data_IF_795745952024
#
_entry.id   IF_795745952024
#
_cell.length_a   1.000
_cell.length_b   1.000
_cell.length_c   1.000
_cell.angle_alpha   90.00
_cell.angle_beta   90.00
_cell.angle_gamma   90.00
#
_symmetry.space_group_name_H-M   'P 1'
#
loop_
_entity.id
_entity.type
_entity.pdbx_description
1 polymer ?
#
# COMPACT_ATOMS: atom_id res chain seq x y z
N UNK A 1 -0.55 -6.87 0.36
CA UNK A 1 0.48 -6.82 -0.49
C UNK A 1 1.49 -6.21 -0.44
N UNK A 2 3.03 -7.53 -0.89
CA UNK A 2 4.11 -6.89 -0.41
C UNK A 2 5.18 -5.92 -1.31
N UNK A 3 4.95 -5.09 -0.99
CA UNK A 3 5.23 -3.82 -1.57
C UNK A 3 7.17 -3.52 -1.13
N UNK A 4 7.54 -4.32 -0.12
CA UNK A 4 9.34 -4.62 0.51
C UNK A 4 9.49 -5.62 -0.97
N UNK A 5 8.79 -6.65 -1.27
CA UNK A 5 9.48 -7.55 -2.16
C UNK A 5 9.57 -6.88 -3.49
N UNK A 6 8.29 -6.19 -3.96
CA UNK A 6 8.52 -4.84 -4.85
C UNK A 6 10.03 -4.13 -5.50
N UNK A 7 9.72 -3.88 -4.31
CA UNK A 7 10.73 -2.54 -3.87
C UNK A 7 12.51 -2.79 -3.97
N UNK A 8 12.96 -4.16 -3.37
CA UNK A 8 14.14 -4.93 -3.51
C UNK A 8 14.16 -5.52 -5.07
N UNK A 9 12.83 -6.00 -5.95
CA UNK A 9 12.98 -6.35 -7.64
C UNK A 9 13.60 -5.19 -7.94
N UNK A 10 12.87 -3.91 -7.76
CA UNK A 10 13.16 -2.44 -8.81
C UNK A 10 14.38 -2.25 -8.34
N UNK A 11 15.11 -2.06 -7.26
CA UNK A 11 16.62 -2.29 -7.09
C UNK A 11 17.28 -3.20 -7.74
N UNK A 12 17.25 -3.88 -7.60
CA UNK A 12 17.81 -5.13 -8.28
C UNK A 12 18.10 -5.36 -9.69
N UNK A 13 16.62 -4.86 -10.42
CA UNK A 13 16.44 -5.22 -12.25
C UNK A 13 17.66 -3.96 -12.59
N UNK A 14 18.48 -3.31 -12.14
CA UNK A 14 19.32 -2.65 -13.37
C UNK A 14 21.13 -3.89 -13.38
N UNK A 15 20.87 -4.18 -12.19
CA UNK A 15 21.59 -5.20 -12.33
C UNK A 15 21.35 -6.59 -12.72
N UNK A 16 20.14 -7.29 -13.36
CA UNK A 16 19.71 -8.35 -13.91
C UNK A 16 19.75 -8.05 -15.57
N UNK A 17 20.68 -8.45 -16.04
CA UNK A 17 20.74 -8.27 -17.98
C UNK A 17 19.85 -8.91 -18.73
N UNK A 18 18.75 -10.11 -18.22
CA UNK A 18 18.33 -11.42 -18.68
C UNK A 18 16.45 -11.10 -18.26
N UNK A 19 15.90 -10.30 -17.44
CA UNK A 19 14.96 -10.72 -17.49
C UNK A 19 13.62 -9.70 -18.29
N UNK A 20 12.86 -11.63 -18.44
CA UNK A 20 11.82 -12.00 -19.33
C UNK A 20 11.02 -10.11 -19.20
N UNK A 21 10.55 -9.29 -20.17
CA UNK A 21 9.81 -8.79 -19.67
C UNK A 21 8.15 -8.64 -19.30
N UNK A 22 8.28 -9.57 -20.39
CA UNK A 22 6.70 -10.26 -19.65
C UNK A 22 6.31 -10.49 -18.82
N UNK A 23 7.40 -11.54 -17.96
CA UNK A 23 7.10 -11.91 -16.60
C UNK A 23 7.35 -10.12 -15.83
N UNK A 24 8.16 -9.85 -15.81
CA UNK A 24 8.03 -8.76 -15.14
C UNK A 24 6.66 -7.49 -15.01
N UNK A 25 6.26 -7.91 -16.75
CA UNK A 25 5.05 -7.25 -16.39
C UNK A 25 3.65 -7.61 -15.55
N UNK A 26 3.86 -9.11 -15.95
CA UNK A 26 2.84 -9.75 -15.00
C UNK A 26 2.99 -9.39 -13.64
N UNK A 27 4.30 -9.54 -12.93
CA UNK A 27 4.62 -9.01 -12.09
C UNK A 27 4.01 -7.82 -11.44
N UNK A 28 4.17 -7.17 -11.98
CA UNK A 28 3.67 -5.64 -11.86
C UNK A 28 2.08 -5.25 -11.76
N UNK A 29 1.02 -6.08 -12.46
CA UNK A 29 -0.11 -6.57 -12.80
C UNK A 29 -0.98 -6.28 -11.27
N UNK A 30 -0.04 -7.37 -10.61
CA UNK A 30 -1.29 -7.44 -9.44
C UNK A 30 -1.35 -6.25 -8.53
N UNK A 31 -0.15 -5.58 -8.44
CA UNK A 31 -0.21 -4.49 -7.88
C UNK A 31 -0.94 -3.34 -8.34
N UNK A 32 -1.35 -3.07 -9.46
CA UNK A 32 -2.31 -2.17 -9.94
C UNK A 32 -3.76 -1.65 -9.18
N UNK A 33 -4.53 -2.32 -8.64
CA UNK A 33 -5.27 -2.17 -8.00
C UNK A 33 -4.77 -1.37 -6.52
N UNK A 34 -3.45 -2.18 -6.11
CA UNK A 34 -3.06 -1.46 -4.38
C UNK A 34 -2.62 -0.17 -4.91
N UNK A 35 -2.02 -0.05 -5.92
CA UNK A 35 -1.65 1.62 -6.05
C UNK A 35 -2.67 2.79 -6.03
N UNK A 36 -3.72 1.89 -7.29
CA UNK A 36 -4.80 2.68 -7.24
C UNK A 36 -5.91 3.10 -6.45
N UNK A 37 -5.92 2.52 -5.24
CA UNK A 37 -6.43 2.48 -3.56
C UNK A 37 -4.97 2.45 -2.73
N UNK A 38 -4.14 3.11 -3.30
CA UNK A 38 -3.04 3.83 -2.17
C UNK A 38 -3.60 4.41 -1.71
N UNK A 39 -4.27 4.74 -0.05
CA UNK A 39 -4.42 5.48 1.09
C UNK A 39 -6.22 5.49 1.03
N UNK A 40 -6.79 4.44 0.17
CA UNK A 40 -8.26 4.70 -0.21
C UNK A 40 -8.45 3.58 1.21
N UNK A 41 -8.17 3.50 2.36
CA UNK A 41 -8.78 2.96 3.16
C UNK A 41 -9.93 3.55 3.76
N UNK A 42 -11.03 2.03 4.35
CA UNK A 42 -12.47 2.77 4.87
C UNK A 42 -11.95 3.54 6.02
N UNK A 43 -12.69 5.07 6.14
CA UNK A 43 -12.69 5.72 7.22
C UNK A 43 -13.64 5.28 8.70
N UNK A 44 -13.86 6.05 9.46
CA UNK A 44 -14.34 5.11 10.65
C UNK A 44 -15.92 5.23 10.45
N UNK A 45 -16.54 4.53 11.19
CA UNK A 45 -17.87 3.98 10.77
C UNK A 45 -18.71 3.47 12.00
N UNK A 46 -20.01 4.23 11.63
CA UNK A 46 -20.25 3.81 13.52
C UNK A 46 -21.03 2.64 13.52
N UNK A 47 -21.07 1.51 12.29
CA UNK A 47 -21.04 -0.04 13.11
C UNK A 47 -19.54 -0.24 12.74
N UNK A 48 -18.86 -0.32 12.48
CA UNK A 48 -17.56 -0.63 12.80
C UNK A 48 -16.78 -0.39 14.41
N UNK A 49 -17.00 0.88 14.76
CA UNK A 49 -17.44 1.32 16.13
C UNK A 49 -17.77 0.47 17.24
N UNK A 50 -19.30 0.21 16.29
CA UNK A 50 -19.59 -0.79 17.74
C UNK A 50 -19.81 -2.18 17.69
N UNK A 51 -19.12 -2.32 16.33
CA UNK A 51 -18.45 -4.20 16.71
C UNK A 51 -17.37 -3.78 17.81
N UNK A 52 -16.11 -3.05 17.72
CA UNK A 52 -15.12 -2.69 18.93
C UNK A 52 -15.38 -2.38 20.01
N UNK A 53 -16.72 -1.91 19.77
CA UNK A 53 -17.37 -1.41 21.68
C UNK A 53 -18.16 -2.57 22.07
N UNK A 54 -18.78 -3.10 21.01
CA UNK A 54 -19.77 -4.81 21.61
C UNK A 54 -17.98 -5.90 21.81
N UNK A 55 -16.82 -5.59 22.00
CA UNK A 55 -15.78 -6.38 21.96
C UNK A 55 -16.00 -7.61 21.03
N UNK A 56 -16.61 -7.52 20.28
CA UNK A 56 -17.09 -9.41 19.30
C UNK A 56 -16.36 -8.56 17.68
N UNK A 57 -15.23 -8.28 17.15
CA UNK A 57 -14.98 -7.70 15.57
C UNK A 57 -14.67 -8.88 14.60
N UNK A 58 -15.45 -8.81 13.52
CA UNK A 58 -14.98 -9.67 12.84
C UNK A 58 -14.03 -9.18 12.00
N UNK A 59 -12.96 -9.79 12.31
CA UNK A 59 -11.58 -9.68 11.20
C UNK A 59 -11.57 -10.24 9.74
N UNK A 60 -10.00 -10.25 9.15
CA UNK A 60 -9.60 -10.89 8.20
C UNK A 60 -8.97 -12.05 8.87
N UNK A 61 -8.74 -12.11 10.06
CA UNK A 61 -8.19 -13.45 11.07
C UNK A 61 -9.61 -13.88 11.92
N UNK A 62 -10.97 -14.05 11.10
CA UNK A 62 -11.48 -14.15 11.92
C UNK A 62 -12.67 -13.73 12.86
N UNK A 63 -13.28 -14.10 13.78
CA UNK A 63 -14.03 -12.98 14.93
C UNK A 63 -12.88 -13.20 16.27
N UNK A 64 -12.62 -12.22 16.30
CA UNK A 64 -11.95 -11.80 17.66
C UNK A 64 -12.76 -10.89 19.25
N UNK A 65 -12.23 -11.88 20.10
CA UNK A 65 -12.72 -11.29 21.41
C UNK A 65 -12.11 -10.06 21.71
N UNK A 66 -12.45 -8.77 21.92
CA UNK A 66 -11.36 -8.01 22.75
C UNK A 66 -11.82 -7.68 24.32
N UNK A 67 -10.58 -7.48 24.78
CA UNK A 67 -10.93 -6.74 25.87
C UNK A 67 -11.13 -5.53 26.11
N UNK A 68 -12.20 -4.79 27.13
CA UNK A 68 -12.20 -3.52 27.17
C UNK A 68 -10.97 -2.69 27.57
N UNK A 69 -9.95 -3.04 27.65
CA UNK A 69 -8.80 -2.77 28.08
C UNK A 69 -7.71 -3.73 28.56
N UNK A 70 -6.80 -3.80 27.28
CA UNK A 70 -5.98 -2.34 26.47
C UNK A 70 -6.66 -2.32 24.93
N UNK A 71 -7.09 -3.51 24.57
CA UNK A 71 -7.62 -3.62 23.41
C UNK A 71 -8.77 -2.57 22.70
N UNK A 72 -10.02 -2.49 23.08
CA UNK A 72 -10.62 -1.74 23.19
C UNK A 72 -10.46 -0.34 22.74
N UNK A 73 -9.87 0.54 23.95
CA UNK A 73 -9.27 1.41 23.96
C UNK A 73 -8.31 1.86 22.96
N UNK A 74 -7.40 1.02 22.35
CA UNK A 74 -6.19 1.21 21.64
C UNK A 74 -6.48 1.43 19.93
N UNK A 75 -8.11 0.51 19.57
CA UNK A 75 -8.57 0.59 18.70
C UNK A 75 -9.33 1.87 18.27
N UNK A 76 -10.11 2.44 19.28
CA UNK A 76 -10.54 3.63 19.12
C UNK A 76 -9.89 4.50 19.46
N UNK A 77 -8.76 4.93 19.96
CA UNK A 77 -7.71 5.31 20.27
C UNK A 77 -7.27 5.60 18.74
N UNK A 78 -6.58 4.66 17.76
CA UNK A 78 -5.51 4.63 16.27
C UNK A 78 -6.55 4.92 15.57
N UNK A 79 -8.03 4.50 15.33
CA UNK A 79 -9.28 5.04 14.65
C UNK A 79 -9.25 6.76 14.57
N UNK A 80 -9.56 7.03 15.52
CA UNK A 80 -9.42 8.61 16.20
C UNK A 80 -8.35 9.37 15.57
N UNK A 81 -7.05 8.87 15.51
CA UNK A 81 -6.18 9.86 15.45
C UNK A 81 -5.70 9.36 14.08
N UNK A 82 -5.78 8.13 13.17
CA UNK A 82 -5.08 7.98 11.97
C UNK A 82 -6.66 8.38 10.73
N UNK A 83 -7.31 8.20 11.42
CA UNK A 83 -9.09 8.50 10.88
C UNK A 83 -9.44 7.29 9.85
N UNK A 84 -8.80 6.40 10.75
CA UNK A 84 -9.54 4.46 10.13
C UNK A 84 -10.48 3.93 10.27
N UNK A 85 -11.23 2.87 9.90
CA UNK A 85 -12.48 1.74 10.30
C UNK A 85 -11.29 1.26 11.46
N UNK A 86 -12.53 1.21 12.56
CA UNK A 86 -11.87 0.50 13.82
C UNK A 86 -11.98 -1.32 13.45
N UNK A 87 -12.46 -1.48 12.79
CA UNK A 87 -12.39 -3.17 12.20
C UNK A 87 -10.68 -2.98 12.06
N UNK A 88 -10.12 -2.56 10.91
CA UNK A 88 -8.90 -2.23 10.50
C UNK A 88 -8.00 -1.83 11.42
N UNK A 89 -7.92 -0.71 12.45
CA UNK A 89 -7.36 -0.71 13.59
C UNK A 89 -7.32 -1.91 14.44
N UNK A 90 -8.21 -2.94 14.68
CA UNK A 90 -8.01 -3.82 15.39
C UNK A 90 -7.25 -5.10 14.50
N UNK A 91 -7.21 -5.21 13.34
CA UNK A 91 -6.46 -5.76 12.72
C UNK A 91 -4.66 -5.24 12.61
N UNK A 92 -4.67 -4.05 12.71
CA UNK A 92 -3.33 -3.78 13.21
C UNK A 92 -2.79 -3.73 13.95
N UNK A 93 -3.37 -4.14 15.32
CA UNK A 93 -3.35 -4.51 16.48
C UNK A 93 -2.59 -5.67 16.61
N UNK A 94 -3.62 -6.49 15.90
CA UNK A 94 -3.31 -8.07 15.86
C UNK A 94 -2.09 -8.24 15.18
N UNK A 95 -1.83 -7.96 14.12
CA UNK A 95 -0.44 -7.77 13.83
C UNK A 95 0.49 -7.16 14.18
N UNK A 96 0.28 -6.05 15.03
CA UNK A 96 1.71 -6.23 15.98
C UNK A 96 2.01 -6.84 16.70
N UNK A 97 0.87 -7.33 17.54
CA UNK A 97 1.04 -8.40 18.67
C UNK A 97 1.78 -9.74 17.96
N UNK A 98 1.49 -10.24 16.31
CA UNK A 98 1.34 -11.62 15.77
C UNK A 98 2.87 -11.19 15.48
N UNK A 99 3.21 -10.06 14.64
CA UNK A 99 4.83 -10.26 14.29
C UNK A 99 5.63 -9.84 14.53
N UNK A 100 5.60 -9.06 15.67
CA UNK A 100 6.58 -7.92 16.28
C UNK A 100 6.68 -8.46 17.69
N UNK A 101 5.71 -9.05 18.67
CA UNK A 101 5.32 -9.40 20.02
C UNK A 101 5.33 -7.80 21.05
N UNK A 102 4.79 -7.13 20.26
CA UNK A 102 4.37 -5.73 20.96
C UNK A 102 3.07 -5.50 20.93
N UNK A 103 2.14 -4.98 22.08
CA UNK A 103 1.13 -4.24 22.12
C UNK A 103 0.65 -2.86 22.16
N UNK A 104 0.25 -2.58 21.53
CA UNK A 104 -0.10 -0.38 22.02
C UNK A 104 -0.65 -0.15 20.12
N UNK A 105 -1.55 0.99 20.32
CA UNK A 105 -1.47 1.95 19.35
C UNK A 105 -0.50 2.74 18.45
N UNK A 106 0.25 2.99 18.97
CA UNK A 106 2.00 3.47 18.67
C UNK A 106 2.50 2.38 17.47
N UNK A 107 2.88 0.90 17.67
CA UNK A 107 2.70 -0.03 17.09
C UNK A 107 2.32 -0.67 15.97
N UNK A 108 0.80 0.00 16.20
CA UNK A 108 -0.13 -0.01 14.85
C UNK A 108 -0.26 0.79 14.31
N UNK A 109 0.03 2.10 14.76
CA UNK A 109 0.42 3.30 13.72
C UNK A 109 1.64 2.95 12.86
N UNK A 110 2.73 2.17 13.99
CA UNK A 110 3.75 2.41 13.10
C UNK A 110 4.00 1.23 12.08
N UNK A 111 3.16 0.59 11.99
CA UNK A 111 3.26 -0.56 11.04
C UNK A 111 2.57 0.13 9.68
N UNK A 112 0.96 0.69 9.93
CA UNK A 112 0.12 1.12 9.05
C UNK A 112 0.55 2.68 8.31
N UNK A 113 1.81 2.93 9.07
CA UNK A 113 2.65 4.31 8.00
C UNK A 113 3.93 3.63 7.49
N UNK A 114 4.30 2.51 7.98
CA UNK A 114 5.94 1.76 7.52
C UNK A 114 4.85 1.34 6.08
N UNK A 115 3.99 0.28 5.98
CA UNK A 115 3.61 -0.39 4.67
C UNK A 115 3.18 0.95 3.87
N UNK A 116 2.16 2.31 3.94
CA UNK A 116 2.54 3.13 2.92
C UNK A 116 3.53 3.60 2.27
N UNK A 117 4.52 4.33 2.91
CA UNK A 117 6.21 4.53 3.16
C UNK A 117 6.27 3.56 1.93
N UNK A 118 6.45 2.11 2.06
CA UNK A 118 7.35 1.22 1.14
C UNK A 118 6.70 0.98 -0.23
N UNK A 119 4.89 1.21 0.04
CA UNK A 119 4.19 1.38 -1.43
C UNK A 119 4.34 2.73 -1.90
N UNK A 120 4.62 3.66 -0.91
CA UNK A 120 5.00 5.16 -2.16
C UNK A 120 6.36 4.98 -2.91
N UNK A 121 7.40 4.58 -2.51
CA UNK A 121 8.58 4.28 -2.38
C UNK A 121 8.93 3.42 -3.29
N UNK A 122 8.34 2.38 -3.95
CA UNK A 122 7.57 1.18 -4.47
C UNK A 122 7.27 2.83 -5.46
N UNK A 123 6.02 2.86 -5.94
CA UNK A 123 5.75 3.80 -7.17
C UNK A 123 6.24 4.93 -7.37
N UNK A 124 7.05 5.84 -6.37
CA UNK A 124 8.06 6.74 -7.26
C UNK A 124 9.04 6.24 -7.81
N UNK A 125 9.53 5.00 -7.41
CA UNK A 125 10.69 4.17 -8.02
C UNK A 125 10.17 3.92 -9.58
N UNK A 126 8.73 3.34 -9.66
CA UNK A 126 8.37 2.90 -11.03
C UNK A 126 8.23 4.15 -12.12
N UNK A 127 7.88 5.21 -11.61
CA UNK A 127 8.03 6.62 -11.97
C UNK A 127 8.69 7.26 -12.10
N UNK A 128 9.83 7.26 -11.17
CA UNK A 128 11.44 7.85 -11.68
C UNK A 128 12.32 6.95 -12.80
N UNK A 129 12.07 5.28 -12.90
CA UNK A 129 12.47 4.42 -13.98
C UNK A 129 11.41 4.58 -15.31
N UNK A 130 10.48 5.08 -15.28
CA UNK A 130 9.82 5.25 -16.64
C UNK A 130 10.38 6.54 -16.73
N UNK A 131 10.23 7.39 -15.97
CA UNK A 131 11.02 8.95 -16.58
C UNK A 131 12.16 8.76 -17.17
N UNK A 132 13.21 7.78 -16.08
CA UNK A 132 14.67 7.40 -16.91
C UNK A 132 14.57 7.24 -18.31
N UNK A 133 13.59 5.74 -18.33
CA UNK A 133 13.46 4.72 -19.44
C UNK A 133 12.87 5.61 -21.06
N UNK A 134 12.25 7.16 -20.71
CA UNK A 134 12.04 7.84 -21.81
C UNK A 134 13.17 8.80 -22.50
N UNK A 135 14.12 9.66 -21.24
CA UNK A 135 15.45 10.10 -21.40
C UNK A 135 16.82 9.35 -22.02
N UNK A 136 16.35 7.86 -21.97
CA UNK A 136 16.86 6.73 -22.62
C UNK A 136 17.11 6.55 -24.28
N UNK A 137 15.71 6.13 -24.13
CA UNK A 137 14.68 5.91 -25.42
C UNK A 137 15.12 6.72 -26.40
N UNK A 138 15.30 8.11 -26.07
CA UNK A 138 15.84 9.04 -26.99
C UNK A 138 17.02 9.32 -27.64
N UNK A 139 18.01 7.93 -26.92
CA UNK A 139 19.40 7.77 -26.93
C UNK A 139 19.41 6.09 -27.26
N UNK A 140 18.30 5.34 -27.79
CA UNK A 140 18.22 4.36 -28.20
C UNK A 140 18.93 2.86 -27.07
N UNK A 141 18.86 3.41 -26.43
CA UNK A 141 19.00 2.45 -24.92
C UNK A 141 17.66 1.78 -24.21
N UNK A 142 16.94 1.16 -24.78
CA UNK A 142 15.69 0.94 -24.03
C UNK A 142 15.73 -0.69 -23.39
N UNK A 143 16.15 -0.81 -21.54
CA UNK A 143 15.98 -2.11 -21.59
C UNK A 143 15.01 -3.16 -21.78
N UNK A 144 14.73 -4.21 -21.87
CA UNK A 144 13.40 -5.04 -21.80
C UNK A 144 12.13 -5.10 -20.59
N UNK A 145 13.17 -4.60 -19.42
CA UNK A 145 12.48 -4.36 -17.94
C UNK A 145 11.75 -2.84 -17.93
N UNK A 146 12.47 -1.72 -18.94
CA UNK A 146 12.19 -0.60 -18.71
C UNK A 146 10.86 -0.42 -19.57
N UNK A 147 10.88 -0.91 -20.75
CA UNK A 147 9.59 -1.06 -21.38
C UNK A 147 8.47 -1.84 -20.50
N UNK A 148 8.66 -3.29 -20.19
CA UNK A 148 7.55 -3.62 -19.12
C UNK A 148 7.29 -2.21 -18.00
N UNK A 149 8.33 -1.92 -17.11
CA UNK A 149 7.79 -0.86 -16.73
C UNK A 149 6.87 0.66 -17.23
N UNK A 150 7.79 0.73 -18.24
CA UNK A 150 7.27 1.71 -18.99
C UNK A 150 5.63 1.52 -19.56
N UNK A 151 5.09 0.60 -19.59
CA UNK A 151 3.84 -0.25 -19.96
C UNK A 151 3.24 -0.20 -18.96
N UNK A 152 3.39 -0.50 -18.00
CA UNK A 152 2.42 -0.60 -16.52
C UNK A 152 2.33 0.44 -16.10
N UNK A 153 3.46 1.85 -16.29
CA UNK A 153 2.86 2.84 -15.80
C UNK A 153 1.96 3.73 -16.25
N UNK A 154 2.15 3.68 -17.82
CA UNK A 154 1.29 4.17 -19.33
C UNK A 154 0.03 3.69 -18.53
N UNK A 155 -0.59 1.90 -18.33
CA UNK A 155 -1.77 1.77 -18.11
C UNK A 155 -2.50 2.03 -16.60
N UNK A 156 -1.14 2.71 -15.54
CA UNK A 156 -1.19 2.69 -14.07
C UNK A 156 -2.23 4.56 -14.20
N UNK A 157 -1.29 4.96 -14.66
CA UNK A 157 -1.66 6.68 -15.21
C UNK A 157 -2.84 6.73 -16.73
N UNK A 158 -3.01 5.72 -17.32
CA UNK A 158 -3.89 5.87 -18.59
C UNK A 158 -5.18 5.83 -18.40
N UNK A 159 -6.23 6.14 -19.27
CA UNK A 159 -7.56 6.11 -19.43
C UNK A 159 -8.35 5.30 -19.32
N UNK A 160 -8.17 3.80 -19.34
CA UNK A 160 -9.24 3.24 -19.25
C UNK A 160 -10.42 3.14 -17.82
N UNK A 161 -9.66 3.93 -17.00
CA UNK A 161 -10.69 4.46 -16.42
C UNK A 161 -10.69 5.97 -16.14
N UNK A 162 -11.53 6.54 -16.60
CA UNK A 162 -11.26 8.60 -16.40
C UNK A 162 -10.81 8.89 -14.85
N UNK A 163 -9.19 8.59 -14.61
CA UNK A 163 -9.28 8.45 -13.47
C UNK A 163 -8.06 8.62 -12.70
N UNK A 164 -7.44 7.90 -13.08
CA UNK A 164 -6.40 7.18 -12.52
C UNK A 164 -5.19 7.95 -12.21
N UNK A 165 -4.63 8.66 -13.15
CA UNK A 165 -3.85 9.61 -13.08
C UNK A 165 -4.44 10.94 -11.76
N UNK A 166 -5.64 11.28 -11.50
CA UNK A 166 -6.67 12.29 -10.67
C UNK A 166 -6.38 11.72 -9.65
N UNK A 167 -6.64 10.45 -9.39
CA UNK A 167 -7.13 9.68 -8.10
C UNK A 167 -5.63 9.71 -7.57
N UNK A 168 -4.87 9.27 -8.26
CA UNK A 168 -3.46 9.00 -7.16
C UNK A 168 -2.88 10.56 -6.95
N UNK A 169 -2.51 11.90 -8.19
CA UNK A 169 -2.74 12.87 -7.63
C UNK A 169 -3.27 13.63 -6.23
N UNK A 170 -4.88 13.17 -6.43
CA UNK A 170 -5.31 13.76 -5.18
C UNK A 170 -4.87 13.06 -3.91
N UNK A 171 -4.82 11.82 -4.03
CA UNK A 171 -4.43 10.98 -3.02
C UNK A 171 -2.86 11.20 -2.53
N UNK A 172 -1.96 11.49 -3.48
CA UNK A 172 -0.63 12.19 -3.04
C UNK A 172 -0.64 13.56 -2.49
N UNK A 173 -1.12 14.26 -3.06
CA UNK A 173 -1.78 15.34 -2.35
C UNK A 173 -2.49 15.68 -0.69
N UNK A 174 -3.45 14.83 -0.48
CA UNK A 174 -3.82 14.81 0.68
C UNK A 174 -2.70 13.46 1.88
N UNK A 175 -1.38 12.74 1.58
CA UNK A 175 -0.52 12.87 2.51
C UNK A 175 0.26 14.41 2.65
N UNK A 176 0.33 15.01 2.25
CA UNK A 176 1.00 16.02 1.80
C UNK A 176 0.76 17.43 3.27
N UNK A 177 -1.10 16.85 3.08
CA UNK A 177 -1.74 17.77 4.22
C UNK A 177 -2.01 17.13 5.84
#
# INVERSE_FOLDING_TARGET
MDYSALLELLQNLNAAASVDSDEVLLYLQQYKEGFLKLLDYKGPTAESRRQVQQRRVTTKYGVQELDPVPDVQHALLLSDELRLDEVLCVEYLTTALEERGVFGAEYAAGLYLEERQVALRALSRLLAEDARSQQGAAQGQRTPHAQAIASYVSELLGERDAGGRQVLLARLVAILR
#
